data_IF_646777078128
#
_entry.id   IF_646777078128
#
_cell.length_a   1.000
_cell.length_b   1.000
_cell.length_c   1.000
_cell.angle_alpha   90.00
_cell.angle_beta   90.00
_cell.angle_gamma   90.00
#
_symmetry.space_group_name_H-M   'P 1'
#
loop_
_entity.id
_entity.type
_entity.pdbx_description
1 polymer ?
#
# COMPACT_ATOMS: atom_id res chain seq x y z
N UNK A 1 -12.64 10.26 -14.31
CA UNK A 1 -13.24 10.80 -12.68
C UNK A 1 -13.02 9.40 -12.12
N UNK A 2 -12.04 9.18 -11.67
CA UNK A 2 -11.69 7.69 -11.00
C UNK A 2 -11.77 7.84 -9.27
N UNK A 3 -13.14 7.37 -8.82
CA UNK A 3 -12.82 7.66 -7.59
C UNK A 3 -12.42 6.42 -6.61
N UNK A 4 -11.89 7.65 -6.25
CA UNK A 4 -10.63 7.43 -4.54
C UNK A 4 -11.82 7.51 -3.38
N UNK A 5 -12.90 6.71 -3.58
CA UNK A 5 -13.62 6.12 -2.32
C UNK A 5 -13.47 5.46 -1.39
N UNK A 6 -12.61 5.84 -0.40
CA UNK A 6 -12.09 4.71 1.17
C UNK A 6 -13.42 4.24 1.87
N UNK A 7 -14.06 3.76 0.81
CA UNK A 7 -15.75 3.21 1.39
C UNK A 7 -15.40 1.35 0.71
N UNK A 8 -15.93 0.75 1.74
CA UNK A 8 -15.95 -1.01 1.15
C UNK A 8 -15.97 -1.34 -0.27
N UNK A 9 -14.90 -0.97 -1.00
CA UNK A 9 -15.20 -1.44 -2.62
C UNK A 9 -14.02 -1.19 -2.91
N UNK A 10 -12.97 -0.66 -2.62
CA UNK A 10 -11.47 -1.20 -3.04
C UNK A 10 -10.84 -0.07 -4.03
N UNK A 11 -9.99 0.59 -3.61
CA UNK A 11 -9.02 1.45 -4.70
C UNK A 11 -8.09 0.59 -5.57
N UNK A 12 -8.29 1.21 -6.99
CA UNK A 12 -7.17 0.65 -8.01
C UNK A 12 -6.11 1.63 -7.84
N UNK A 13 -4.82 1.74 -7.97
CA UNK A 13 -3.66 2.86 -8.69
C UNK A 13 -3.06 1.92 -9.60
N UNK A 14 -2.04 3.24 -10.06
CA UNK A 14 -1.45 2.45 -10.78
C UNK A 14 0.40 3.26 -10.40
N UNK A 15 1.18 2.25 -9.87
CA UNK A 15 2.68 2.72 -9.61
C UNK A 15 3.55 2.66 -10.63
N UNK A 16 4.25 4.04 -11.19
CA UNK A 16 4.88 4.19 -12.12
C UNK A 16 6.57 3.57 -11.35
N UNK A 17 7.36 2.77 -12.08
CA UNK A 17 8.83 2.53 -11.29
C UNK A 17 9.60 3.58 -11.86
N UNK A 18 10.61 3.59 -11.43
CA UNK A 18 11.74 4.58 -11.79
C UNK A 18 11.95 4.45 -13.31
N UNK A 19 11.98 3.36 -14.00
CA UNK A 19 12.21 2.93 -15.31
C UNK A 19 11.09 3.45 -16.34
N UNK A 20 9.71 4.30 -15.65
CA UNK A 20 8.75 4.37 -16.29
C UNK A 20 7.56 2.96 -16.30
N UNK A 21 8.20 1.71 -15.98
CA UNK A 21 7.15 0.85 -16.05
C UNK A 21 6.43 1.07 -15.25
N UNK A 22 4.45 0.76 -15.72
CA UNK A 22 3.16 0.52 -15.16
C UNK A 22 3.31 -0.69 -14.21
N UNK A 23 2.97 -0.54 -12.57
CA UNK A 23 2.86 -1.60 -12.03
C UNK A 23 1.20 -1.26 -11.97
N UNK A 24 0.08 -1.87 -11.66
CA UNK A 24 -1.37 -1.89 -11.60
C UNK A 24 -1.54 -2.51 -10.20
N UNK A 25 -2.02 -1.91 -9.26
CA UNK A 25 -2.23 -2.42 -8.21
C UNK A 25 -3.55 -2.16 -7.56
N UNK A 26 -4.22 -2.76 -6.64
CA UNK A 26 -5.55 -2.26 -5.84
C UNK A 26 -5.23 -2.84 -4.41
N UNK A 27 -6.32 -2.10 -3.25
CA UNK A 27 -6.50 -2.00 -2.50
C UNK A 27 -7.92 -2.22 -2.28
N UNK A 28 -8.07 -3.00 -0.97
CA UNK A 28 -9.35 -3.36 -0.25
C UNK A 28 -9.30 -3.24 0.91
N UNK A 29 -9.93 -2.49 1.57
CA UNK A 29 -10.47 -1.40 2.78
C UNK A 29 -10.97 -2.39 3.27
N UNK A 30 -10.35 -2.93 4.80
CA UNK A 30 -10.92 -3.93 5.77
C UNK A 30 -11.56 -2.89 6.66
N UNK A 31 -10.97 -2.25 7.38
CA UNK A 31 -11.46 -1.13 8.57
C UNK A 31 -10.72 0.17 8.14
N UNK A 32 -11.35 1.08 8.53
CA UNK A 32 -11.12 2.67 8.97
C UNK A 32 -11.34 2.95 10.61
N UNK A 33 -10.35 3.60 11.14
CA UNK A 33 -10.73 4.36 12.26
C UNK A 33 -9.99 5.75 12.25
N UNK A 34 -10.52 6.52 11.48
CA UNK A 34 -9.56 8.00 11.66
C UNK A 34 -9.84 8.69 12.98
N UNK A 35 -8.11 9.67 13.28
CA UNK A 35 -7.28 9.37 12.45
C UNK A 35 -5.85 8.12 13.08
N UNK A 36 -6.63 7.39 13.82
CA UNK A 36 -5.58 6.56 14.20
C UNK A 36 -5.21 4.70 13.75
N UNK A 37 -6.37 4.76 12.65
CA UNK A 37 -5.69 3.02 12.21
C UNK A 37 -6.39 3.09 10.62
N UNK A 38 -5.77 2.61 9.39
CA UNK A 38 -6.49 1.78 8.26
C UNK A 38 -6.02 0.10 7.88
N UNK A 39 -6.84 -0.40 7.65
CA UNK A 39 -6.03 -1.68 7.21
C UNK A 39 -7.08 -1.62 6.09
N UNK A 40 -6.07 -2.23 5.07
CA UNK A 40 -6.66 -3.05 3.82
C UNK A 40 -5.62 -4.09 3.46
N UNK A 41 -6.10 -5.04 2.44
CA UNK A 41 -5.56 -6.02 1.70
C UNK A 41 -5.37 -5.25 0.55
N UNK A 42 -3.83 -5.69 -0.07
CA UNK A 42 -3.16 -4.88 -0.95
C UNK A 42 -2.81 -5.89 -2.17
N UNK A 43 -3.12 -6.24 -3.68
CA UNK A 43 -2.18 -6.49 -4.74
C UNK A 43 -2.05 -6.08 -6.27
N UNK A 44 -1.49 -7.30 -6.61
CA UNK A 44 -1.38 -6.43 -8.10
C UNK A 44 -2.68 -7.16 -9.03
N UNK A 45 -2.89 -6.40 -9.48
CA UNK A 45 -3.81 -6.21 -11.13
C UNK A 45 -3.20 -6.00 -11.47
N UNK A 46 -3.50 -6.75 -13.22
CA UNK A 46 -3.30 -6.76 -14.25
C UNK A 46 -3.89 -5.15 -15.57
N UNK A 47 -3.72 -4.71 -15.99
CA UNK A 47 -3.98 -3.45 -17.08
C UNK A 47 -5.55 -3.10 -16.62
N UNK A 48 -6.18 -4.25 -17.13
CA UNK A 48 -7.96 -4.16 -16.67
C UNK A 48 -7.74 -3.38 -15.10
N UNK A 49 -7.31 -3.83 -14.50
CA UNK A 49 -7.63 -3.68 -12.87
C UNK A 49 -7.92 -5.34 -12.16
N UNK A 50 -8.12 -6.28 -13.12
CA UNK A 50 -8.44 -7.47 -12.24
C UNK A 50 -7.23 -8.34 -11.41
N UNK A 51 -7.41 -8.65 -10.22
CA UNK A 51 -6.22 -9.38 -9.17
C UNK A 51 -5.59 -9.84 -10.51
N UNK A 52 -3.87 -9.78 -10.76
CA UNK A 52 -3.47 -10.64 -11.19
C UNK A 52 -3.11 -11.82 -10.80
N UNK A 53 -3.28 -13.18 -11.57
CA UNK A 53 -3.61 -14.34 -10.84
C UNK A 53 -1.71 -14.92 -10.79
N UNK A 54 -1.82 -15.87 -9.51
CA UNK A 54 -0.36 -16.09 -9.16
C UNK A 54 0.80 -14.65 -8.06
N UNK A 55 0.01 -13.68 -8.62
CA UNK A 55 0.96 -12.45 -7.76
C UNK A 55 0.45 -12.42 -6.19
N UNK A 56 1.38 -12.56 -5.55
CA UNK A 56 0.73 -12.56 -3.93
C UNK A 56 0.23 -11.33 -3.52
N UNK A 57 -0.98 -11.18 -2.10
CA UNK A 57 -1.32 -10.34 -1.87
C UNK A 57 -1.45 -10.29 -0.51
N UNK A 58 -1.17 -9.42 -0.04
CA UNK A 58 -0.46 -8.89 1.82
C UNK A 58 -1.83 -7.93 2.53
N UNK A 59 -1.83 -8.27 3.75
CA UNK A 59 -2.64 -7.34 4.69
C UNK A 59 -1.56 -6.40 4.87
N UNK A 60 -1.88 -5.08 4.94
CA UNK A 60 -1.52 -3.80 5.39
C UNK A 60 -2.46 -3.37 6.82
N UNK A 61 -1.60 -2.85 7.79
CA UNK A 61 -2.47 -1.97 9.12
C UNK A 61 -1.14 -1.02 9.38
N UNK A 62 -1.71 0.61 9.18
CA UNK A 62 -1.09 1.16 9.11
C UNK A 62 -2.05 1.74 10.64
N UNK A 63 -1.11 2.11 11.42
CA UNK A 63 -1.55 2.62 13.00
C UNK A 63 -0.47 4.40 13.12
N UNK A 64 -1.62 5.16 13.88
CA UNK A 64 -0.40 6.30 13.74
C UNK A 64 -1.06 6.87 15.12
N UNK A 65 -0.09 6.93 15.88
CA UNK A 65 0.39 8.04 17.21
C UNK A 65 1.00 9.19 17.79
N UNK A 66 0.22 9.88 18.15
CA UNK A 66 1.23 10.82 18.63
C UNK A 66 2.76 10.95 19.38
N UNK A 67 3.64 11.47 18.84
CA UNK A 67 4.81 11.43 19.46
C UNK A 67 5.36 12.80 19.44
N UNK A 68 5.31 13.49 20.53
CA UNK A 68 5.55 14.91 20.75
C UNK A 68 4.83 15.58 20.08
N UNK A 69 5.95 16.60 19.08
CA UNK A 69 5.19 17.47 18.10
C UNK A 69 5.10 17.05 16.77
N UNK A 70 5.20 15.77 16.78
CA UNK A 70 5.08 14.68 15.42
C UNK A 70 4.15 13.42 15.72
N UNK A 71 4.23 12.44 14.77
CA UNK A 71 3.38 11.24 14.36
C UNK A 71 4.19 10.37 14.13
N UNK A 72 4.05 9.55 14.80
CA UNK A 72 4.77 7.66 14.82
C UNK A 72 3.59 6.87 13.88
N UNK A 73 4.15 6.56 12.97
CA UNK A 73 3.50 5.71 11.64
C UNK A 73 3.98 4.68 12.26
N UNK A 74 3.25 3.67 12.10
CA UNK A 74 3.91 2.00 12.03
C UNK A 74 2.76 1.07 10.48
N UNK A 75 3.29 1.06 10.00
CA UNK A 75 2.93 0.28 8.83
C UNK A 75 3.39 -1.17 8.92
N UNK A 76 2.33 -2.43 8.54
CA UNK A 76 2.37 -3.55 9.34
C UNK A 76 1.84 -4.67 8.47
N UNK A 77 3.00 -5.16 7.38
CA UNK A 77 2.31 -5.54 6.63
C UNK A 77 2.03 -7.62 6.65
N UNK A 78 1.54 -8.30 6.31
CA UNK A 78 1.01 -9.67 6.90
C UNK A 78 1.27 -10.12 5.89
N UNK A 79 2.00 -11.38 5.84
CA UNK A 79 2.57 -12.27 4.20
C UNK A 79 1.66 -14.31 4.51
N UNK A 80 1.16 -14.73 3.48
CA UNK A 80 0.73 -15.93 4.14
C UNK A 80 1.92 -17.06 3.88
N UNK A 81 2.69 -16.49 3.15
CA UNK A 81 4.25 -17.54 3.38
C UNK A 81 5.53 -16.63 3.54
N UNK A 82 6.34 -17.56 3.52
CA UNK A 82 7.78 -16.94 3.89
C UNK A 82 8.66 -16.89 2.09
N UNK A 83 7.75 -18.10 1.98
CA UNK A 83 8.00 -17.66 -0.06
C UNK A 83 7.40 -16.79 -0.72
N UNK A 84 6.01 -15.88 -0.57
CA UNK A 84 5.80 -14.69 -0.33
C UNK A 84 6.36 -13.38 -0.55
N UNK A 85 6.71 -13.95 0.53
CA UNK A 85 7.76 -13.07 1.37
C UNK A 85 9.47 -12.52 0.58
N UNK A 86 9.68 -13.47 0.52
CA UNK A 86 10.74 -13.87 -0.47
C UNK A 86 10.20 -13.17 -2.14
N UNK A 87 9.49 -13.16 -2.35
CA UNK A 87 8.92 -13.32 -3.96
C UNK A 87 9.31 -11.62 -3.67
N UNK A 88 8.55 -11.01 -3.02
CA UNK A 88 7.67 -9.55 -2.63
C UNK A 88 9.54 -8.70 -2.46
N UNK A 89 9.91 -9.64 -1.59
CA UNK A 89 11.39 -8.96 -1.91
C UNK A 89 11.94 -9.21 -2.89
N UNK A 90 12.10 -10.01 -3.94
CA UNK A 90 13.18 -10.02 -4.99
C UNK A 90 12.42 -8.94 -5.70
N UNK A 91 11.06 -8.48 -6.16
CA UNK A 91 10.24 -7.44 -7.01
C UNK A 91 10.50 -5.91 -6.51
N UNK A 92 11.30 -5.71 -5.32
CA UNK A 92 11.78 -4.67 -4.69
C UNK A 92 10.36 -4.00 -3.74
N UNK A 93 9.17 -4.76 -3.30
CA UNK A 93 8.24 -3.94 -1.93
C UNK A 93 8.89 -3.29 -1.56
N UNK A 94 10.21 -3.75 -0.65
CA UNK A 94 11.05 -3.04 0.55
C UNK A 94 11.07 -1.39 0.20
N UNK A 95 12.08 -1.76 -1.16
CA UNK A 95 12.73 -0.10 -1.50
C UNK A 95 11.46 0.63 -2.50
N UNK A 96 10.07 0.03 -2.67
CA UNK A 96 9.17 0.68 -3.49
C UNK A 96 8.49 1.46 -2.12
N UNK A 97 7.84 0.79 -0.72
CA UNK A 97 7.31 1.40 0.11
C UNK A 97 8.31 2.10 0.58
N UNK A 98 9.98 1.98 0.93
CA UNK A 98 10.55 2.92 1.30
C UNK A 98 10.43 4.37 0.82
N UNK A 99 10.38 4.46 -0.61
CA UNK A 99 11.03 5.81 -1.50
C UNK A 99 8.86 6.05 -1.39
N UNK A 100 8.38 5.50 -0.95
CA UNK A 100 7.03 5.51 -0.92
C UNK A 100 6.67 6.87 0.76
N UNK A 101 7.32 6.36 1.30
CA UNK A 101 7.24 7.11 2.87
C UNK A 101 8.27 8.06 3.11
N UNK A 102 9.47 8.02 2.26
CA UNK A 102 10.45 9.19 1.78
C UNK A 102 9.47 10.57 1.14
N UNK A 103 8.39 10.22 0.14
CA UNK A 103 7.92 11.22 -0.63
C UNK A 103 7.06 12.09 0.68
N UNK A 104 6.14 11.08 2.09
CA UNK A 104 5.34 11.92 2.89
C UNK A 104 6.29 13.22 3.77
N UNK A 105 7.46 12.43 3.91
CA UNK A 105 7.82 14.29 4.35
C UNK A 105 8.37 15.42 3.79
N UNK A 106 8.13 15.50 2.21
CA UNK A 106 8.27 16.10 1.42
C UNK A 106 7.22 16.82 1.04
N UNK A 107 5.92 16.29 1.84
CA UNK A 107 4.65 16.63 1.45
C UNK A 107 4.27 18.07 2.66
N UNK A 108 3.81 19.26 2.26
CA UNK A 108 3.54 20.15 3.58
C UNK A 108 2.76 19.72 4.33
N UNK A 109 3.00 19.89 5.78
CA UNK A 109 1.78 20.05 6.25
C UNK A 109 0.89 21.26 6.18
N UNK A 110 -0.20 21.17 4.98
CA UNK A 110 -1.00 22.24 5.35
C UNK A 110 -1.76 22.07 6.21
#
# INVERSE_FOLDING_TARGET
>A
MEEHDLAPGGVAYVMTGPEGDGHHGWWKVVSVDPPTSLEFVDGFSDQDGAPSAGMPSATARVETTGDGDGNRMVLRSVLASLEQREQLARMGMVEGLEQSVGQMDALPTG
#
